data_IF_419974171316
#
_entry.id   IF_419974171316
#
_cell.length_a   1.000
_cell.length_b   1.000
_cell.length_c   1.000
_cell.angle_alpha   90.00
_cell.angle_beta   90.00
_cell.angle_gamma   90.00
#
_symmetry.space_group_name_H-M   'P 1'
#
loop_
_entity.id
_entity.type
_entity.pdbx_description
1 polymer ?
#
# COMPACT_ATOMS: atom_id res chain seq x y z
N UNK A 1 44.39 22.29 38.79
CA UNK A 1 45.05 23.86 38.66
C UNK A 1 45.83 23.21 37.28
N UNK A 2 45.10 24.15 36.14
CA UNK A 2 44.88 25.28 35.30
C UNK A 2 43.68 25.12 34.55
N UNK A 3 42.56 25.53 34.48
CA UNK A 3 41.86 27.01 34.24
C UNK A 3 42.40 27.38 33.33
N UNK A 4 41.59 27.73 31.97
CA UNK A 4 41.78 28.09 31.22
C UNK A 4 40.33 28.13 30.27
N UNK A 5 39.12 28.84 30.47
CA UNK A 5 38.49 30.32 29.79
C UNK A 5 38.08 30.10 28.40
N UNK A 6 36.97 29.89 28.66
CA UNK A 6 35.60 30.17 27.34
C UNK A 6 36.11 31.67 26.75
N UNK A 7 35.83 32.03 25.76
CA UNK A 7 35.67 33.26 25.06
C UNK A 7 34.42 33.45 24.20
N UNK A 8 33.87 34.00 25.11
CA UNK A 8 32.47 35.11 24.08
C UNK A 8 32.73 35.51 22.88
N UNK A 9 32.61 34.93 21.54
CA UNK A 9 31.89 36.39 20.37
C UNK A 9 30.30 36.52 20.49
N UNK A 10 30.12 37.93 21.34
CA UNK A 10 29.09 38.91 20.74
C UNK A 10 29.91 39.48 19.46
N UNK A 11 29.51 40.37 18.12
CA UNK A 11 29.10 41.09 17.85
C UNK A 11 28.59 41.71 16.68
N UNK A 12 27.63 42.13 16.10
CA UNK A 12 27.23 42.41 14.75
C UNK A 12 27.97 43.96 14.02
N UNK A 13 28.25 44.32 13.57
CA UNK A 13 28.05 45.50 12.99
C UNK A 13 27.69 46.49 12.07
N UNK A 14 26.61 47.42 12.41
CA UNK A 14 25.43 47.89 11.58
C UNK A 14 25.86 48.85 10.42
N UNK A 15 24.48 49.16 9.74
CA UNK A 15 24.51 49.62 8.41
C UNK A 15 25.11 51.21 8.25
N UNK A 16 25.58 51.68 7.25
CA UNK A 16 25.47 52.64 6.89
C UNK A 16 25.46 53.10 5.21
N UNK A 17 24.50 53.87 4.90
CA UNK A 17 23.61 54.84 4.21
C UNK A 17 23.85 55.10 3.01
N UNK A 18 23.21 55.13 1.73
CA UNK A 18 23.18 56.48 0.50
C UNK A 18 24.11 56.00 -0.05
N UNK A 19 23.48 55.92 -0.85
CA UNK A 19 23.41 57.00 -2.65
C UNK A 19 22.00 56.33 -3.49
N UNK A 20 21.31 57.16 -3.60
CA UNK A 20 20.01 57.63 -5.20
C UNK A 20 21.23 57.75 -5.95
N UNK A 21 20.33 57.47 -7.27
CA UNK A 21 19.30 57.61 -7.87
C UNK A 21 19.28 57.02 -9.40
N UNK A 22 18.15 56.44 -9.78
CA UNK A 22 17.63 56.54 -11.08
C UNK A 22 16.81 55.46 -11.49
N UNK A 23 15.29 55.62 -12.04
CA UNK A 23 14.27 55.24 -12.24
C UNK A 23 14.51 54.80 -13.82
N UNK A 24 14.07 53.28 -14.00
CA UNK A 24 13.71 52.51 -15.25
C UNK A 24 12.13 52.25 -14.99
N UNK A 25 11.07 52.38 -15.70
CA UNK A 25 9.87 52.18 -15.95
C UNK A 25 9.44 50.11 -15.81
N UNK A 26 8.16 50.31 -15.36
CA UNK A 26 7.66 48.83 -14.81
C UNK A 26 6.98 48.27 -16.46
N UNK A 27 6.61 47.18 -16.89
CA UNK A 27 6.22 46.55 -17.87
C UNK A 27 5.07 46.91 -18.35
N UNK A 28 4.33 47.41 -19.10
CA UNK A 28 2.83 47.25 -19.59
C UNK A 28 1.87 45.68 -19.34
N UNK A 29 0.89 45.40 -18.30
CA UNK A 29 0.65 43.75 -18.62
C UNK A 29 -0.72 44.56 -20.10
N UNK A 30 -0.25 43.40 -20.97
CA UNK A 30 -1.68 43.41 -22.08
C UNK A 30 -2.64 42.15 -21.66
N UNK A 31 -3.52 42.47 -21.84
CA UNK A 31 -4.57 41.43 -21.30
C UNK A 31 -4.38 40.20 -22.26
N UNK A 32 -3.87 38.95 -21.81
CA UNK A 32 -4.35 37.96 -22.91
C UNK A 32 -5.84 37.50 -23.14
N UNK A 33 -6.24 37.52 -24.15
CA UNK A 33 -7.75 36.68 -23.93
C UNK A 33 -7.83 35.68 -24.02
N UNK A 34 -8.59 35.06 -23.03
CA UNK A 34 -8.38 33.49 -22.90
C UNK A 34 -9.16 32.81 -23.61
N UNK A 35 -8.74 32.65 -24.88
CA UNK A 35 -9.19 31.74 -25.77
C UNK A 35 -9.74 30.53 -24.99
N UNK A 36 -10.99 29.99 -24.95
CA UNK A 36 -11.86 29.23 -24.07
C UNK A 36 -11.02 27.50 -24.72
N UNK A 37 -10.18 27.21 -23.95
CA UNK A 37 -9.65 25.39 -23.60
C UNK A 37 -11.03 24.73 -23.87
N UNK A 38 -11.26 23.88 -25.29
CA UNK A 38 -12.82 22.66 -25.34
C UNK A 38 -11.95 21.75 -24.31
N UNK A 39 -13.42 21.73 -23.09
CA UNK A 39 -13.15 20.72 -21.80
C UNK A 39 -13.33 19.49 -22.47
N UNK A 40 -12.66 18.99 -23.98
CA UNK A 40 -12.67 17.91 -24.58
C UNK A 40 -10.81 17.46 -25.33
N UNK A 41 -10.20 17.82 -24.27
CA UNK A 41 -8.86 17.10 -24.72
C UNK A 41 -8.87 15.60 -24.02
N UNK A 42 -9.32 14.87 -24.90
CA UNK A 42 -9.32 13.13 -24.84
C UNK A 42 -8.23 13.02 -24.18
N UNK A 43 -8.49 12.27 -23.12
CA UNK A 43 -7.27 11.64 -22.33
C UNK A 43 -6.61 10.43 -23.63
N UNK A 44 -5.82 11.25 -24.14
CA UNK A 44 -4.52 10.44 -24.78
C UNK A 44 -3.25 10.55 -24.13
N UNK A 45 -3.29 9.17 -23.69
CA UNK A 45 -1.90 8.75 -22.63
C UNK A 45 -0.58 9.02 -23.35
N UNK A 46 -0.19 9.79 -23.41
CA UNK A 46 1.30 10.45 -23.48
C UNK A 46 2.43 9.11 -24.21
N UNK A 47 2.50 8.76 -24.97
CA UNK A 47 3.63 7.42 -25.28
C UNK A 47 4.47 8.23 -25.85
N UNK A 48 5.54 7.58 -25.98
CA UNK A 48 6.90 7.94 -26.16
C UNK A 48 7.28 7.48 -27.66
N UNK A 49 8.19 7.57 -28.44
CA UNK A 49 8.75 7.44 -29.40
C UNK A 49 9.47 5.56 -28.95
N UNK A 50 9.01 4.69 -30.12
CA UNK A 50 10.14 3.78 -29.96
C UNK A 50 11.37 3.83 -29.63
N UNK A 51 12.10 4.65 -29.79
CA UNK A 51 13.86 5.04 -29.44
C UNK A 51 13.30 5.52 -28.20
N UNK A 52 12.51 6.49 -27.76
CA UNK A 52 12.87 7.24 -26.38
C UNK A 52 12.40 5.78 -25.33
N UNK A 53 11.40 5.05 -25.61
CA UNK A 53 10.92 3.92 -24.99
C UNK A 53 12.24 2.75 -24.49
N UNK A 54 12.93 2.89 -25.59
CA UNK A 54 14.31 1.96 -25.80
C UNK A 54 15.20 2.48 -24.88
N UNK A 55 15.51 4.01 -24.69
CA UNK A 55 16.51 4.28 -24.13
C UNK A 55 16.24 3.98 -22.48
N UNK A 56 14.35 4.50 -22.07
CA UNK A 56 13.70 4.05 -21.07
C UNK A 56 14.18 3.03 -19.88
N UNK A 57 13.81 2.08 -20.92
CA UNK A 57 13.72 0.93 -20.56
C UNK A 57 15.30 0.05 -20.37
N UNK A 58 16.23 0.62 -21.38
CA UNK A 58 17.51 0.34 -20.69
C UNK A 58 18.08 0.87 -19.34
N UNK A 59 17.41 2.07 -19.28
CA UNK A 59 17.58 3.09 -18.14
C UNK A 59 17.29 2.05 -16.83
N UNK A 60 16.11 2.42 -16.87
CA UNK A 60 15.10 0.89 -15.94
C UNK A 60 16.13 -0.45 -15.41
N UNK A 61 16.12 -0.84 -16.77
CA UNK A 61 16.95 -2.20 -16.43
C UNK A 61 18.18 -2.65 -16.08
N UNK A 62 19.02 -1.03 -16.09
CA UNK A 62 20.33 -0.70 -15.04
C UNK A 62 20.30 -0.86 -13.82
N UNK A 63 19.21 0.06 -13.21
CA UNK A 63 18.48 0.13 -12.00
C UNK A 63 17.81 -0.95 -11.37
N UNK A 64 17.42 -2.51 -12.53
CA UNK A 64 16.80 -3.37 -11.47
C UNK A 64 18.48 -4.22 -11.77
N UNK A 65 19.42 -4.27 -12.29
CA UNK A 65 20.62 -4.93 -12.42
C UNK A 65 21.45 -4.74 -11.01
N UNK A 66 21.84 -3.13 -10.28
CA UNK A 66 21.65 -2.67 -9.41
C UNK A 66 21.06 -3.20 -8.18
N UNK A 67 19.96 -3.08 -8.75
CA UNK A 67 18.98 -3.53 -7.14
C UNK A 67 19.57 -5.48 -6.89
N UNK A 68 19.34 -5.82 -8.48
CA UNK A 68 20.04 -7.66 -8.03
C UNK A 68 20.93 -7.92 -7.27
N UNK A 69 21.73 -6.92 -7.81
CA UNK A 69 23.10 -7.02 -7.07
C UNK A 69 23.09 -6.68 -5.25
N UNK A 70 22.25 -5.38 -5.16
CA UNK A 70 22.21 -5.33 -3.46
C UNK A 70 21.64 -6.41 -2.86
N UNK A 71 20.63 -6.73 -3.59
CA UNK A 71 19.65 -7.93 -3.23
C UNK A 71 20.47 -9.28 -2.80
N UNK A 72 21.34 -9.58 -3.82
CA UNK A 72 22.47 -10.64 -3.76
C UNK A 72 23.04 -10.12 -2.31
N UNK A 73 23.70 -9.30 -2.05
CA UNK A 73 24.45 -8.91 -0.99
C UNK A 73 23.52 -9.03 -0.04
N UNK A 74 22.07 -9.00 0.25
CA UNK A 74 21.34 -8.86 1.64
C UNK A 74 21.13 -7.16 1.65
N UNK A 75 21.25 -6.21 1.01
CA UNK A 75 21.24 -4.65 1.40
C UNK A 75 19.73 -4.31 0.94
N UNK A 76 18.95 -5.08 1.23
CA UNK A 76 17.61 -5.28 1.03
C UNK A 76 16.99 -3.25 1.03
N UNK A 77 17.57 -2.59 1.78
CA UNK A 77 17.10 -1.29 2.07
C UNK A 77 17.93 -0.08 0.34
N UNK A 78 19.38 -0.54 0.29
CA UNK A 78 19.70 -0.17 -1.25
C UNK A 78 18.93 -0.85 -2.27
N UNK A 79 18.65 -1.97 -2.20
CA UNK A 79 18.28 -2.61 -3.49
C UNK A 79 16.68 -1.95 -4.05
N UNK A 80 15.99 -1.74 -3.10
CA UNK A 80 14.80 -0.44 -2.90
C UNK A 80 14.78 0.35 -3.70
N UNK A 81 15.87 1.12 -3.16
CA UNK A 81 16.08 2.41 -3.99
C UNK A 81 16.57 2.17 -5.46
N UNK A 82 17.22 1.07 -5.66
CA UNK A 82 17.51 0.82 -7.24
C UNK A 82 15.90 0.77 -7.67
N UNK A 83 15.61 -0.49 -6.86
CA UNK A 83 14.07 -0.86 -7.73
C UNK A 83 13.12 0.34 -7.95
N UNK A 84 12.89 1.39 -7.04
CA UNK A 84 12.45 2.53 -6.97
C UNK A 84 12.94 3.44 -8.53
N UNK A 85 13.97 3.67 -8.39
CA UNK A 85 14.90 4.60 -9.77
C UNK A 85 14.05 3.40 -10.70
N UNK A 86 14.19 2.60 -10.75
CA UNK A 86 14.26 1.46 -12.46
C UNK A 86 12.43 2.20 -12.44
N UNK A 87 11.63 1.37 -11.32
CA UNK A 87 9.92 2.01 -11.75
C UNK A 87 9.54 3.90 -11.85
N UNK A 88 10.62 4.56 -11.37
CA UNK A 88 10.69 5.59 -11.93
C UNK A 88 11.60 5.86 -13.05
N UNK A 89 12.00 5.79 -14.34
CA UNK A 89 12.32 5.40 -15.04
C UNK A 89 11.56 4.79 -16.16
N UNK A 90 10.88 3.83 -15.75
CA UNK A 90 9.67 3.15 -16.66
C UNK A 90 8.47 3.53 -16.75
N UNK A 91 8.23 3.71 -18.25
CA UNK A 91 7.05 4.31 -18.46
C UNK A 91 5.35 3.77 -17.61
N UNK A 92 4.45 4.50 -17.27
CA UNK A 92 3.59 3.57 -16.80
C UNK A 92 2.62 2.56 -17.40
N UNK A 93 2.63 2.47 -18.75
CA UNK A 93 2.03 1.69 -19.52
C UNK A 93 3.00 0.82 -20.28
N UNK A 94 4.37 0.66 -19.35
CA UNK A 94 4.77 -0.48 -19.80
C UNK A 94 4.78 -1.74 -18.67
N UNK A 95 3.75 -2.32 -18.45
CA UNK A 95 3.21 -3.22 -17.24
C UNK A 95 4.16 -4.16 -17.33
N UNK A 96 4.64 -4.98 -17.96
CA UNK A 96 5.44 -6.32 -18.26
C UNK A 96 6.70 -5.87 -17.25
N UNK A 97 7.41 -4.78 -17.27
CA UNK A 97 8.17 -4.15 -17.15
C UNK A 97 8.45 -3.80 -15.42
N UNK A 98 7.11 -3.00 -15.45
CA UNK A 98 6.90 -2.79 -13.96
C UNK A 98 6.32 -4.02 -12.95
N UNK A 99 5.88 -4.57 -13.60
CA UNK A 99 5.48 -5.80 -12.64
C UNK A 99 6.32 -6.54 -12.25
N UNK A 100 7.63 -6.88 -13.15
CA UNK A 100 8.39 -7.25 -12.49
C UNK A 100 9.68 -6.25 -11.57
N UNK A 101 10.05 -5.09 -11.40
CA UNK A 101 10.00 -4.20 -10.44
C UNK A 101 9.55 -3.83 -9.09
N UNK A 102 8.12 -4.23 -9.40
CA UNK A 102 7.34 -3.92 -8.18
C UNK A 102 7.25 -5.57 -7.51
N UNK A 103 7.09 -6.59 -8.30
CA UNK A 103 7.45 -7.78 -7.66
C UNK A 103 9.25 -8.10 -6.47
N UNK A 104 10.45 -7.30 -7.59
CA UNK A 104 11.14 -7.45 -6.89
C UNK A 104 11.45 -6.43 -5.46
N UNK A 105 10.74 -5.17 -5.61
CA UNK A 105 10.50 -4.37 -4.63
C UNK A 105 9.84 -5.26 -3.45
N UNK A 106 8.74 -5.78 -3.60
CA UNK A 106 7.94 -6.71 -2.78
C UNK A 106 8.60 -7.63 -2.31
N UNK A 107 9.59 -8.72 -2.82
CA UNK A 107 10.27 -9.51 -2.08
C UNK A 107 11.71 -8.64 -1.13
N UNK A 108 11.91 -7.72 -1.69
CA UNK A 108 12.90 -7.10 -0.41
C UNK A 108 12.12 -6.39 0.72
N UNK A 109 10.91 -6.34 0.60
CA UNK A 109 10.24 -5.74 1.92
C UNK A 109 9.94 -6.95 2.70
N UNK A 110 9.32 -8.19 1.93
CA UNK A 110 9.15 -9.62 2.43
C UNK A 110 10.50 -10.05 2.86
N UNK A 111 11.80 -10.08 2.78
CA UNK A 111 12.50 -10.36 3.51
C UNK A 111 13.47 -8.84 4.29
N UNK A 112 12.30 -8.12 4.49
CA UNK A 112 12.49 -6.96 5.83
C UNK A 112 11.51 -7.27 6.94
N UNK A 113 10.44 -7.84 6.72
CA UNK A 113 9.20 -8.53 7.37
C UNK A 113 8.58 -6.88 7.79
N UNK A 114 8.56 -6.56 6.04
CA UNK A 114 7.59 -5.32 6.49
C UNK A 114 6.49 -5.81 5.22
N UNK A 115 5.51 -6.98 6.30
CA UNK A 115 4.09 -7.54 5.56
C UNK A 115 3.45 -6.21 4.71
N UNK A 116 3.01 -4.84 5.15
CA UNK A 116 2.44 -3.79 4.98
C UNK A 116 2.72 -3.57 3.43
N UNK A 117 4.39 -3.22 3.29
CA UNK A 117 4.96 -2.66 1.66
C UNK A 117 4.74 -3.66 0.96
N UNK A 118 5.27 -5.20 1.94
CA UNK A 118 5.04 -6.47 0.75
C UNK A 118 3.68 -6.53 -0.09
N UNK A 119 2.50 -6.30 0.70
CA UNK A 119 1.26 -6.79 0.47
C UNK A 119 0.74 -5.62 -0.76
N UNK A 120 1.53 -4.19 -0.62
CA UNK A 120 1.58 -3.03 -1.38
C UNK A 120 2.15 -3.27 -2.90
N UNK A 121 3.39 -3.79 -2.99
CA UNK A 121 4.55 -3.88 -3.86
C UNK A 121 3.75 -5.13 -4.65
N UNK A 122 3.47 -6.24 -4.46
CA UNK A 122 2.52 -7.26 -4.78
C UNK A 122 1.45 -7.39 -5.35
N UNK A 123 0.44 -6.41 -4.79
CA UNK A 123 -0.54 -5.69 -5.19
C UNK A 123 -0.70 -5.07 -6.64
N UNK A 124 0.50 -4.17 -6.49
CA UNK A 124 0.66 -3.03 -8.21
C UNK A 124 1.23 -4.48 -8.99
N UNK A 125 2.33 -5.44 -8.39
CA UNK A 125 2.98 -6.19 -9.71
C UNK A 125 1.69 -7.17 -10.58
N UNK A 126 0.83 -7.80 -9.40
CA UNK A 126 -0.79 -8.17 -9.85
C UNK A 126 -1.41 -7.39 -10.82
N UNK A 127 -1.44 -6.16 -10.52
CA UNK A 127 -2.39 -4.78 -11.47
C UNK A 127 -1.46 -5.10 -12.76
N UNK A 128 -0.03 -5.12 -12.81
CA UNK A 128 0.44 -5.15 -13.79
C UNK A 128 0.75 -6.39 -14.86
N UNK A 129 0.48 -7.16 -14.10
CA UNK A 129 0.56 -8.84 -14.67
C UNK A 129 -0.65 -9.76 -13.87
N UNK A 130 -1.33 -9.67 -14.48
CA UNK A 130 -2.47 -10.75 -13.22
C UNK A 130 -1.99 -12.06 -13.32
N UNK A 131 -1.04 -12.47 -14.54
CA UNK A 131 -0.62 -13.84 -13.69
C UNK A 131 0.60 -13.89 -13.64
N UNK A 132 1.74 -12.58 -12.08
CA UNK A 132 2.61 -13.07 -11.68
C UNK A 132 2.84 -13.94 -10.93
N UNK A 133 2.87 -15.35 -10.99
CA UNK A 133 3.11 -16.17 -9.62
C UNK A 133 3.24 -15.85 -8.48
N UNK A 134 4.83 -15.44 -8.25
CA UNK A 134 5.14 -15.18 -7.49
C UNK A 134 4.66 -13.58 -6.48
N UNK A 135 4.36 -12.99 -6.91
CA UNK A 135 3.51 -11.96 -6.26
C UNK A 135 2.46 -12.03 -5.84
N UNK A 136 1.71 -13.32 -6.21
CA UNK A 136 0.41 -13.74 -5.35
C UNK A 136 1.02 -14.72 -4.07
N UNK A 137 1.71 -15.48 -4.30
CA UNK A 137 2.61 -16.33 -3.25
C UNK A 137 3.16 -15.69 -1.87
N UNK A 138 3.51 -13.87 -2.26
CA UNK A 138 4.61 -13.24 -1.35
C UNK A 138 3.32 -12.85 -0.77
N UNK A 139 2.12 -12.34 -1.72
CA UNK A 139 1.09 -11.32 -0.99
C UNK A 139 0.37 -11.92 -0.09
N UNK A 140 0.09 -13.22 -0.43
CA UNK A 140 -0.42 -14.43 0.47
C UNK A 140 0.20 -14.77 1.77
N UNK A 141 1.24 -14.81 1.72
CA UNK A 141 2.51 -14.89 2.89
C UNK A 141 2.62 -13.73 3.70
N UNK A 142 2.36 -12.55 3.28
CA UNK A 142 2.81 -11.23 4.16
C UNK A 142 1.37 -11.16 4.83
N UNK A 143 0.01 -11.20 3.92
CA UNK A 143 -1.44 -11.46 4.24
C UNK A 143 -1.54 -12.00 5.71
N UNK A 144 -0.78 -13.17 5.25
CA UNK A 144 -0.98 -14.56 6.21
C UNK A 144 -0.31 -13.99 8.08
N UNK A 145 1.02 -12.97 7.40
CA UNK A 145 1.68 -12.36 8.63
C UNK A 145 0.76 -11.34 9.77
N UNK A 146 0.08 -10.86 8.82
CA UNK A 146 -0.66 -9.24 8.99
C UNK A 146 -1.90 -9.82 9.94
N UNK A 147 -2.38 -11.20 9.87
CA UNK A 147 -3.19 -12.09 10.61
C UNK A 147 -4.60 -11.12 11.13
N UNK A 148 -5.19 -10.44 10.41
CA UNK A 148 -6.21 -10.08 10.55
C UNK A 148 -7.69 -10.97 9.71
N UNK A 149 -8.74 -10.81 10.36
CA UNK A 149 -9.65 -11.17 9.59
C UNK A 149 -9.23 -11.22 7.56
N UNK A 150 -9.84 -9.64 7.39
CA UNK A 150 -9.49 -9.41 6.16
C UNK A 150 -8.44 -9.70 5.46
N UNK A 151 -7.22 -9.59 6.07
CA UNK A 151 -5.60 -10.29 5.18
C UNK A 151 -5.57 -11.83 5.35
N UNK A 152 -6.50 -12.28 5.70
CA UNK A 152 -6.34 -13.76 6.23
C UNK A 152 -7.20 -14.35 4.60
N UNK A 153 -8.71 -13.44 5.09
CA UNK A 153 -9.61 -13.66 3.78
C UNK A 153 -8.67 -13.35 2.28
N UNK A 154 -7.84 -12.32 1.92
CA UNK A 154 -6.95 -12.24 0.97
C UNK A 154 -6.14 -13.41 0.76
N UNK A 155 -5.45 -13.49 1.78
CA UNK A 155 -4.55 -14.50 1.56
C UNK A 155 -5.25 -16.02 0.84
N UNK A 156 -5.98 -16.35 1.76
CA UNK A 156 -6.78 -17.29 1.06
C UNK A 156 -7.22 -16.72 -0.27
N UNK A 157 -7.52 -16.22 -1.15
CA UNK A 157 -7.83 -15.70 -2.41
C UNK A 157 -7.19 -15.90 -3.35
N UNK A 158 -6.01 -15.70 -2.81
CA UNK A 158 -4.83 -15.69 -3.56
C UNK A 158 -4.07 -16.93 -3.35
N UNK A 159 -4.22 -18.30 -2.72
CA UNK A 159 -4.09 -19.10 -2.83
C UNK A 159 -5.08 -20.40 -3.59
N UNK A 160 -6.12 -19.71 -3.49
CA UNK A 160 -6.96 -20.27 -4.21
C UNK A 160 -6.84 -19.74 -5.67
N UNK A 161 -6.54 -18.84 -5.98
CA UNK A 161 -6.20 -18.02 -7.51
C UNK A 161 -4.90 -19.18 -8.07
N UNK A 162 -4.03 -19.13 -7.12
CA UNK A 162 -2.66 -20.32 -7.93
C UNK A 162 -3.03 -21.64 -7.62
N UNK A 163 -3.93 -22.49 -6.87
CA UNK A 163 -4.23 -23.62 -7.45
C UNK A 163 -5.00 -23.89 -7.97
N UNK A 164 -6.17 -22.75 -8.45
CA UNK A 164 -7.09 -23.18 -9.63
C UNK A 164 -6.34 -22.61 -10.84
N UNK A 165 -6.03 -21.51 -11.03
CA UNK A 165 -5.33 -20.69 -12.14
C UNK A 165 -4.48 -20.89 -13.02
N UNK A 166 -3.44 -20.50 -11.89
CA UNK A 166 -1.80 -20.51 -12.59
C UNK A 166 -0.79 -21.52 -12.14
N UNK A 167 -1.07 -22.00 -11.42
CA UNK A 167 0.12 -23.53 -10.92
C UNK A 167 0.17 -24.57 -12.13
N UNK A 168 1.08 -24.97 -12.52
CA UNK A 168 0.77 -26.74 -12.92
C UNK A 168 0.92 -27.35 -12.02
N UNK A 169 -0.50 -28.29 -12.23
CA UNK A 169 -1.29 -29.64 -11.65
C UNK A 169 -0.59 -30.37 -10.77
N UNK A 170 0.53 -30.80 -11.34
CA UNK A 170 2.20 -31.68 -11.03
C UNK A 170 3.29 -30.40 -10.62
N UNK A 171 3.16 -29.62 -10.09
CA UNK A 171 4.18 -28.93 -10.02
C UNK A 171 4.97 -28.73 -8.24
N UNK A 172 5.72 -29.03 -7.82
CA UNK A 172 6.45 -28.61 -6.68
C UNK A 172 5.62 -27.46 -5.84
N UNK A 173 5.28 -26.12 -6.28
CA UNK A 173 4.71 -24.89 -6.10
C UNK A 173 3.36 -25.67 -5.79
N UNK A 174 2.49 -26.27 -6.85
CA UNK A 174 1.15 -26.74 -6.69
C UNK A 174 0.87 -27.10 -5.07
N UNK A 175 1.85 -28.54 -4.71
CA UNK A 175 1.72 -29.31 -3.34
C UNK A 175 1.78 -28.50 -2.27
N UNK A 176 3.04 -27.46 -2.34
CA UNK A 176 3.19 -26.51 -1.17
C UNK A 176 1.44 -25.15 -0.83
N UNK A 177 1.29 -24.98 -2.06
CA UNK A 177 0.35 -23.90 -2.05
C UNK A 177 -0.91 -24.62 -1.68
N UNK A 178 -1.08 -26.00 -2.02
CA UNK A 178 -2.95 -26.30 -1.41
C UNK A 178 -2.72 -27.03 -0.15
N UNK A 179 -1.19 -27.03 0.22
CA UNK A 179 -0.87 -27.22 1.97
C UNK A 179 -1.04 -25.49 2.53
N UNK A 180 -0.88 -25.05 2.31
CA UNK A 180 -0.78 -23.68 2.89
C UNK A 180 -2.32 -22.57 2.82
N UNK A 181 -3.33 -23.22 1.96
CA UNK A 181 -4.22 -23.37 1.62
C UNK A 181 -5.38 -23.85 2.35
N UNK A 182 -5.29 -25.32 3.05
CA UNK A 182 -5.48 -26.54 4.03
C UNK A 182 -5.37 -25.78 5.16
N UNK A 183 -3.83 -25.20 5.51
CA UNK A 183 -3.41 -25.17 6.94
C UNK A 183 -4.24 -23.56 7.21
N UNK A 184 -4.99 -22.24 6.56
CA UNK A 184 -5.33 -21.19 6.34
C UNK A 184 -6.84 -21.23 6.46
N UNK A 185 -7.69 -22.65 6.57
CA UNK A 185 -9.16 -23.02 6.86
C UNK A 185 -9.82 -22.44 7.77
N UNK A 186 -8.99 -22.90 8.77
CA UNK A 186 -9.32 -23.19 9.90
C UNK A 186 -9.10 -22.08 10.60
N UNK A 187 -8.11 -21.04 10.59
CA UNK A 187 -7.13 -19.95 10.77
C UNK A 187 -8.03 -19.19 10.57
N UNK A 188 -9.07 -18.58 9.57
CA UNK A 188 -9.48 -17.52 8.72
C UNK A 188 -10.79 -17.75 9.57
N UNK A 189 -11.42 -19.16 9.73
CA UNK A 189 -12.66 -19.35 10.75
C UNK A 189 -12.50 -19.09 11.89
N UNK A 190 -11.34 -18.98 13.09
CA UNK A 190 -11.32 -18.55 13.94
C UNK A 190 -11.08 -17.39 14.50
N UNK A 191 -10.10 -16.79 13.61
CA UNK A 191 -10.12 -15.29 13.21
C UNK A 191 -11.57 -14.41 12.78
N UNK A 192 -12.20 -14.93 11.84
CA UNK A 192 -13.69 -14.48 12.08
C UNK A 192 -14.54 -14.21 12.87
N UNK A 193 -14.32 -15.51 13.58
CA UNK A 193 -15.11 -15.94 15.13
C UNK A 193 -14.74 -14.87 16.07
N UNK A 194 -13.66 -14.50 16.58
CA UNK A 194 -12.77 -14.38 17.34
C UNK A 194 -12.98 -12.29 16.96
N UNK A 195 -13.07 -12.12 15.79
CA UNK A 195 -13.40 -10.96 15.48
C UNK A 195 -14.81 -10.25 15.55
N UNK A 196 -15.49 -11.23 14.82
CA UNK A 196 -16.84 -10.85 15.12
C UNK A 196 -17.57 -10.90 16.71
N UNK A 197 -17.15 -11.68 17.50
CA UNK A 197 -17.44 -11.44 19.19
C UNK A 197 -16.88 -9.83 19.66
N UNK A 198 -15.73 -9.57 19.44
CA UNK A 198 -14.92 -8.44 19.96
C UNK A 198 -15.67 -7.11 19.21
N UNK A 199 -16.33 -7.68 17.86
CA UNK A 199 -16.98 -6.32 17.55
C UNK A 199 -18.26 -6.27 18.04
N UNK A 200 -19.34 -7.20 18.12
CA UNK A 200 -20.41 -7.41 18.83
C UNK A 200 -20.39 -6.83 20.30
N UNK A 201 -19.04 -7.30 21.34
CA UNK A 201 -18.76 -6.84 22.50
C UNK A 201 -18.76 -5.21 22.62
N UNK A 202 -18.07 -4.41 21.26
CA UNK A 202 -17.66 -3.54 21.65
C UNK A 202 -19.42 -2.39 21.35
N UNK A 203 -20.23 -2.72 20.33
CA UNK A 203 -21.77 -2.75 19.72
C UNK A 203 -22.25 -2.81 21.12
N UNK A 204 -22.25 -3.97 21.81
CA UNK A 204 -23.05 -3.91 22.73
C UNK A 204 -22.44 -2.75 24.07
N UNK A 205 -21.38 -2.29 24.46
CA UNK A 205 -20.98 -1.24 24.85
C UNK A 205 -21.20 0.20 24.73
N UNK A 206 -21.31 0.06 23.17
CA UNK A 206 -21.72 1.16 22.84
C UNK A 206 -23.42 1.27 23.38
N UNK A 207 -24.15 0.49 23.16
CA UNK A 207 -25.31 0.42 23.14
C UNK A 207 -25.85 0.68 24.66
N UNK A 208 -25.39 0.00 25.09
CA UNK A 208 -25.20 0.00 27.05
C UNK A 208 -24.86 1.63 27.29
N UNK A 209 -23.78 2.19 26.86
CA UNK A 209 -23.28 3.29 27.34
C UNK A 209 -24.38 4.36 26.65
N UNK A 210 -25.31 4.36 25.63
CA UNK A 210 -26.49 5.11 25.38
C UNK A 210 -27.60 4.69 26.13
N UNK A 211 -28.14 3.52 26.28
CA UNK A 211 -29.54 3.30 27.21
C UNK A 211 -29.07 3.34 28.44
N UNK A 212 -27.98 2.95 29.43
CA UNK A 212 -27.72 3.05 30.43
C UNK A 212 -27.96 4.55 31.26
N UNK A 213 -28.03 5.95 30.21
CA UNK A 213 -28.69 6.76 30.48
C UNK A 213 -29.83 7.16 30.61
N UNK A 214 -30.74 6.36 30.78
CA UNK A 214 -32.01 5.20 30.77
C UNK A 214 -32.71 4.77 31.58
N UNK A 215 -31.55 3.95 32.36
CA UNK A 215 -31.88 2.50 32.81
C UNK A 215 -32.19 1.44 32.39
N UNK A 216 -31.70 1.73 30.65
CA UNK A 216 -31.80 0.26 30.30
C UNK A 216 -30.28 -0.20 29.39
N UNK A 217 -30.58 -1.72 29.61
CA UNK A 217 -29.10 -2.61 29.10
C UNK A 217 -29.35 -3.08 27.47
N UNK A 218 -28.86 -3.36 26.94
CA UNK A 218 -28.69 -4.39 25.66
C UNK A 218 -29.36 -5.43 26.13
N UNK A 219 -28.78 -6.21 27.62
CA UNK A 219 -29.02 -7.39 28.07
C UNK A 219 -30.82 -7.70 28.20
N UNK A 220 -31.72 -6.36 28.42
CA UNK A 220 -33.39 -6.36 28.79
C UNK A 220 -33.85 -7.10 27.53
N UNK A 221 -32.90 -7.12 26.19
CA UNK A 221 -33.42 -6.99 24.77
C UNK A 221 -33.47 -8.42 24.32
N UNK A 222 -34.46 -9.25 24.40
CA UNK A 222 -34.29 -10.71 23.88
C UNK A 222 -34.49 -11.29 22.42
N UNK A 223 -33.90 -11.58 21.46
CA UNK A 223 -34.51 -11.64 20.49
C UNK A 223 -34.59 -13.13 19.85
N UNK A 224 -35.89 -13.38 19.55
CA UNK A 224 -36.25 -14.54 19.21
C UNK A 224 -36.62 -14.66 17.65
N UNK A 225 -35.95 -15.90 16.87
CA UNK A 225 -36.30 -15.92 15.64
C UNK A 225 -38.07 -16.73 15.71
N UNK A 226 -39.01 -16.37 14.94
CA UNK A 226 -40.41 -16.71 15.04
C UNK A 226 -39.95 -18.48 14.37
N UNK A 227 -41.10 -19.06 14.84
CA UNK A 227 -41.13 -20.32 13.80
C UNK A 227 -41.37 -20.88 12.32
N UNK A 228 -41.66 -19.36 11.81
CA UNK A 228 -41.63 -19.80 10.05
C UNK A 228 -40.54 -18.92 9.49
N UNK A 229 -39.32 -18.32 9.89
CA UNK A 229 -38.57 -17.84 9.34
C UNK A 229 -38.91 -16.82 8.96
N UNK A 230 -39.71 -16.19 8.69
CA UNK A 230 -39.61 -14.64 8.15
C UNK A 230 -40.14 -13.86 9.55
N UNK A 231 -40.07 -13.79 10.54
CA UNK A 231 -40.10 -12.28 11.25
C UNK A 231 -39.06 -12.75 12.78
N UNK A 232 -38.61 -11.77 13.37
CA UNK A 232 -38.34 -11.67 15.04
C UNK A 232 -39.00 -10.60 15.97
N UNK A 233 -39.04 -11.46 16.91
CA UNK A 233 -40.20 -10.88 18.05
C UNK A 233 -39.28 -10.84 19.24
N UNK A 234 -38.90 -9.22 19.59
CA UNK A 234 -38.26 -8.58 20.07
C UNK A 234 -39.19 -8.68 21.85
N UNK A 235 -38.25 -9.40 22.92
CA UNK A 235 -38.96 -9.71 24.28
C UNK A 235 -37.97 -8.99 24.92
N UNK A 236 -38.60 -7.61 26.12
CA UNK A 236 -38.23 -7.21 26.96
C UNK A 236 -37.96 -7.81 28.64
N UNK A 237 -36.91 -8.39 28.57
CA UNK A 237 -36.99 -8.97 30.00
C UNK A 237 -36.86 -7.96 31.39
N UNK A 238 -37.84 -7.37 32.45
CA UNK A 238 -37.62 -6.35 33.55
C UNK A 238 -36.40 -7.21 34.81
#
# INVERSE_FOLDING_TARGET
MTSSKIEEIQDSPEIKSSETLSSKESPEIIPVETESLDENIVNEEIRFSPSQEAELVVKAEEFKISGNAFFRDLAYKSAISCYQSALDACPLYLTQYRATYYANLGICHLKLDDWGSTVKSCSEAIKNDPKYIKAYQRRALANYHINTWASLQEAMDDYKRLVEELLPENSPEMKETTRRLQELEPKLKETAERETQEMLGKLKDVGNSILGKFGLSTDMFNMEKGASGNGYSFNINK
#
